data_IF_540492694846
#
_entry.id   IF_540492694846
#
_cell.length_a   1.000
_cell.length_b   1.000
_cell.length_c   1.000
_cell.angle_alpha   90.00
_cell.angle_beta   90.00
_cell.angle_gamma   90.00
#
_symmetry.space_group_name_H-M   'P 1'
#
loop_
_entity.id
_entity.type
_entity.pdbx_description
1 polymer ?
#
# COMPACT_ATOMS: atom_id res chain seq x y z
N UNK A 1 -7.53 22.91 -17.38
CA UNK A 1 -6.51 23.07 -16.07
C UNK A 1 -7.43 23.27 -14.59
N UNK A 2 -7.37 22.74 -13.33
CA UNK A 2 -8.27 23.12 -12.68
C UNK A 2 -7.87 24.19 -11.59
N UNK A 3 -8.69 25.15 -11.10
CA UNK A 3 -8.57 26.73 -11.12
C UNK A 3 -9.14 27.07 -9.47
N UNK A 4 -8.62 27.94 -9.18
CA UNK A 4 -9.50 28.47 -7.32
C UNK A 4 -10.26 29.57 -8.29
N UNK A 5 -11.13 30.06 -7.34
CA UNK A 5 -11.88 31.10 -7.42
C UNK A 5 -11.80 32.66 -6.95
N UNK A 6 -11.39 33.09 -7.09
CA UNK A 6 -11.28 34.36 -5.91
C UNK A 6 -12.02 36.02 -6.11
N UNK A 7 -12.40 36.44 -4.71
CA UNK A 7 -13.03 37.52 -5.11
C UNK A 7 -12.32 38.71 -3.85
N UNK A 8 -12.83 39.94 -3.90
CA UNK A 8 -12.57 40.59 -2.56
C UNK A 8 -13.50 40.97 -2.22
N UNK A 9 -13.66 41.09 -0.44
CA UNK A 9 -14.87 41.56 0.32
C UNK A 9 -15.68 42.87 -0.23
N UNK A 10 -15.06 43.82 -0.65
CA UNK A 10 -15.84 44.83 -1.33
C UNK A 10 -15.95 45.01 -2.72
N UNK A 11 -16.14 43.71 -3.26
CA UNK A 11 -16.16 43.42 -4.87
C UNK A 11 -16.99 42.02 -5.42
N UNK A 12 -17.87 42.04 -6.16
CA UNK A 12 -18.50 41.11 -7.05
C UNK A 12 -17.44 40.67 -8.08
N UNK A 13 -16.82 41.20 -8.54
CA UNK A 13 -15.78 40.64 -9.87
C UNK A 13 -14.82 39.66 -8.88
N UNK A 14 -15.02 38.80 -9.71
CA UNK A 14 -14.25 37.14 -9.30
C UNK A 14 -12.89 37.20 -9.94
N UNK A 15 -12.26 36.84 -9.40
CA UNK A 15 -10.50 36.20 -10.46
C UNK A 15 -10.36 35.06 -10.07
N UNK A 16 -9.92 34.32 -10.79
CA UNK A 16 -9.77 32.64 -11.44
C UNK A 16 -7.88 32.20 -11.54
N UNK A 17 -7.56 31.58 -10.34
CA UNK A 17 -5.79 31.45 -10.58
C UNK A 17 -6.21 29.76 -10.53
N UNK A 18 -5.08 29.39 -11.20
CA UNK A 18 -4.47 27.68 -11.72
C UNK A 18 -4.03 27.09 -10.78
N UNK A 19 -4.57 26.44 -10.52
CA UNK A 19 -4.15 25.53 -9.21
C UNK A 19 -2.77 24.35 -9.70
N UNK A 20 -1.96 23.88 -8.78
CA UNK A 20 -0.49 23.47 -9.25
C UNK A 20 -0.83 21.45 -8.75
N UNK A 21 -0.62 20.98 -9.01
CA UNK A 21 -0.04 19.34 -8.00
C UNK A 21 0.86 19.31 -7.32
N UNK A 22 1.04 19.35 -5.89
CA UNK A 22 1.72 19.47 -4.69
C UNK A 22 2.57 18.36 -4.98
N UNK A 23 3.96 18.02 -4.67
CA UNK A 23 4.40 17.06 -5.49
C UNK A 23 4.71 15.86 -4.34
N UNK A 24 4.34 16.10 -2.94
CA UNK A 24 4.92 15.62 -2.15
C UNK A 24 3.43 15.00 -1.77
N UNK A 25 1.93 15.98 -1.68
CA UNK A 25 1.22 15.42 -0.84
C UNK A 25 -0.30 14.71 -2.49
N UNK A 26 0.44 14.94 -3.37
CA UNK A 26 -0.54 14.78 -4.47
C UNK A 26 -1.76 15.40 -4.54
N UNK A 27 -2.11 16.52 -3.65
CA UNK A 27 -3.03 17.26 -3.56
C UNK A 27 -2.92 18.80 -4.46
N UNK A 28 -3.97 19.29 -5.06
CA UNK A 28 -4.13 20.50 -5.74
C UNK A 28 -3.98 22.02 -4.67
N UNK A 29 -3.34 23.04 -5.03
CA UNK A 29 -2.65 24.08 -4.40
C UNK A 29 -2.73 25.23 -4.63
N UNK A 30 -3.31 25.96 -4.57
CA UNK A 30 -2.87 27.41 -4.77
C UNK A 30 -1.56 28.17 -3.81
N UNK A 31 -0.46 28.55 -4.88
CA UNK A 31 0.33 29.60 -4.45
C UNK A 31 -0.18 30.72 -3.81
N UNK A 32 0.80 31.30 -2.27
CA UNK A 32 0.46 32.58 -1.92
C UNK A 32 0.95 33.55 -2.89
N UNK A 33 1.73 33.27 -3.62
CA UNK A 33 2.44 34.26 -4.32
C UNK A 33 1.40 34.66 -5.67
N UNK A 34 1.18 33.43 -6.32
CA UNK A 34 0.13 33.32 -7.13
C UNK A 34 -1.13 34.39 -6.93
N UNK A 35 -1.36 33.76 -5.61
CA UNK A 35 -2.55 35.14 -5.02
C UNK A 35 -2.20 36.80 -5.03
N UNK A 36 -0.83 36.81 -4.30
CA UNK A 36 -0.67 38.28 -4.59
C UNK A 36 -0.20 39.37 -5.48
N UNK A 37 -0.09 38.80 -6.62
CA UNK A 37 0.03 38.79 -7.75
C UNK A 37 -1.37 39.83 -8.42
N UNK A 38 -2.18 39.16 -8.45
CA UNK A 38 -3.87 39.61 -8.11
C UNK A 38 -4.20 40.22 -7.53
N UNK A 39 -4.04 40.01 -5.98
CA UNK A 39 -4.32 41.09 -5.25
C UNK A 39 -3.15 41.12 -4.07
N UNK A 40 -2.79 42.86 -4.62
CA UNK A 40 -1.28 43.20 -4.22
C UNK A 40 -1.46 43.26 -2.55
N UNK A 41 -2.42 43.60 -2.08
CA UNK A 41 -2.82 43.84 -0.38
C UNK A 41 -3.61 42.69 0.49
N UNK A 42 -3.68 41.69 -0.39
CA UNK A 42 -4.03 40.23 0.29
C UNK A 42 -3.11 40.11 1.53
N UNK A 43 -4.00 40.42 2.84
CA UNK A 43 -3.48 39.90 4.08
C UNK A 43 -3.92 38.30 4.56
N UNK A 44 -5.03 37.97 3.77
CA UNK A 44 -5.78 36.58 4.20
C UNK A 44 -6.57 36.49 3.59
N UNK A 45 -7.14 34.96 3.38
CA UNK A 45 -8.24 34.15 2.78
C UNK A 45 -9.34 33.67 3.76
N UNK A 46 -10.42 34.04 3.47
CA UNK A 46 -11.36 33.44 3.96
C UNK A 46 -12.47 32.15 2.96
N UNK A 47 -13.30 31.88 3.87
CA UNK A 47 -14.13 30.74 3.31
C UNK A 47 -15.35 30.82 3.85
N UNK A 48 -16.26 31.56 3.52
CA UNK A 48 -17.56 32.07 4.34
C UNK A 48 -17.60 32.37 5.67
N UNK A 49 -16.34 32.87 5.76
CA UNK A 49 -16.20 34.37 6.63
C UNK A 49 -15.09 33.45 7.58
N UNK A 50 -14.93 32.37 7.68
CA UNK A 50 -13.63 31.51 8.42
C UNK A 50 -12.09 31.49 7.49
N UNK A 51 -11.19 31.92 8.35
CA UNK A 51 -9.82 31.95 7.67
C UNK A 51 -9.11 30.83 7.09
N UNK A 52 -8.67 30.83 5.85
CA UNK A 52 -8.01 29.44 5.29
C UNK A 52 -7.09 29.73 5.49
N UNK A 53 -6.21 28.47 6.52
CA UNK A 53 -5.07 28.48 6.62
C UNK A 53 -4.11 28.22 6.05
N UNK A 54 -2.72 28.23 6.04
CA UNK A 54 -2.12 27.59 5.21
C UNK A 54 -1.51 26.62 5.75
N UNK A 55 -0.86 25.75 4.53
CA UNK A 55 -0.19 24.23 5.01
C UNK A 55 0.68 24.23 5.63
N UNK A 56 0.67 23.05 6.77
CA UNK A 56 2.09 22.99 7.27
C UNK A 56 2.64 21.83 7.24
N UNK A 57 4.11 21.59 7.61
CA UNK A 57 4.69 20.01 7.30
C UNK A 57 3.93 19.63 8.77
N UNK A 58 4.39 18.51 9.23
CA UNK A 58 4.27 17.25 10.08
C UNK A 58 5.19 17.65 11.44
N UNK A 59 5.93 18.98 11.59
CA UNK A 59 6.47 19.67 12.37
C UNK A 59 5.16 20.89 12.82
N UNK A 60 4.11 21.43 12.44
CA UNK A 60 2.91 22.33 12.58
C UNK A 60 4.03 23.43 11.82
N UNK A 61 5.27 23.44 11.12
CA UNK A 61 5.67 24.35 10.12
C UNK A 61 4.78 25.10 8.85
N UNK A 62 4.83 26.39 8.85
CA UNK A 62 4.47 26.35 7.57
C UNK A 62 5.27 26.26 6.27
N UNK A 63 4.52 25.61 4.87
CA UNK A 63 5.20 25.28 3.97
C UNK A 63 5.95 26.10 3.50
N UNK A 64 7.09 26.33 2.54
CA UNK A 64 7.84 27.33 1.78
C UNK A 64 7.76 26.33 0.47
N UNK A 65 7.25 27.37 -0.48
CA UNK A 65 6.37 28.70 -0.91
C UNK A 65 5.36 28.28 -0.09
N UNK A 66 4.80 29.61 0.64
CA UNK A 66 3.32 29.62 1.50
C UNK A 66 2.66 29.35 0.39
N UNK A 67 1.41 28.26 0.53
CA UNK A 67 0.47 27.53 -0.40
C UNK A 67 -1.23 27.35 0.62
N UNK A 68 -1.77 27.54 -0.23
CA UNK A 68 -3.21 27.08 0.56
C UNK A 68 -3.65 25.63 -0.56
N UNK A 69 -4.49 25.13 0.31
CA UNK A 69 -5.27 23.88 -0.23
C UNK A 69 -6.65 24.34 -1.53
N UNK A 70 -6.57 23.48 -2.50
CA UNK A 70 -7.23 23.73 -3.62
C UNK A 70 -9.38 23.36 -2.89
N UNK A 71 -10.33 24.52 -3.33
CA UNK A 71 -10.98 24.26 -2.53
C UNK A 71 -12.44 24.38 -3.90
N UNK A 72 -12.54 22.80 -4.54
CA UNK A 72 -13.76 22.86 -5.86
C UNK A 72 -14.85 23.55 -5.56
N UNK A 73 -15.11 24.48 -6.55
CA UNK A 73 -16.65 24.61 -6.47
C UNK A 73 -16.72 26.10 -5.01
N UNK A 74 -16.01 26.67 -4.68
CA UNK A 74 -15.85 27.65 -3.75
C UNK A 74 -15.33 28.94 -4.19
N UNK A 75 -15.60 30.10 -4.06
CA UNK A 75 -15.29 31.27 -4.23
C UNK A 75 -14.54 31.47 -2.91
N UNK A 76 -13.41 31.93 -2.86
CA UNK A 76 -12.78 32.43 -1.62
C UNK A 76 -12.87 33.69 -1.79
N UNK A 77 -12.49 34.81 -0.57
CA UNK A 77 -12.76 35.97 -0.37
C UNK A 77 -11.52 36.24 0.27
N UNK A 78 -10.48 37.50 -0.75
CA UNK A 78 -9.76 38.15 0.00
C UNK A 78 -9.70 39.00 0.90
N UNK A 79 -9.20 39.09 2.47
CA UNK A 79 -8.93 39.75 3.19
C UNK A 79 -7.89 41.20 3.30
N UNK A 80 -8.34 42.29 2.84
CA UNK A 80 -7.16 43.31 2.69
C UNK A 80 -6.82 44.59 4.12
N UNK A 81 -5.80 44.97 4.24
CA UNK A 81 -5.68 45.73 5.51
C UNK A 81 -6.58 46.61 5.79
N UNK A 82 -7.41 46.38 7.21
CA UNK A 82 -7.96 47.32 7.41
C UNK A 82 -7.69 48.63 8.16
N UNK A 83 -8.41 49.35 6.57
CA UNK A 83 -8.44 50.93 7.51
C UNK A 83 -8.92 51.47 8.93
N UNK A 84 -7.87 51.56 10.03
CA UNK A 84 -8.57 51.68 11.01
C UNK A 84 -9.31 53.32 11.06
N UNK A 85 -10.60 53.38 10.76
CA UNK A 85 -11.02 54.45 10.92
C UNK A 85 -10.57 55.07 12.79
N UNK A 86 -10.06 56.30 12.94
CA UNK A 86 -9.89 57.04 13.29
C UNK A 86 -10.79 58.20 14.28
N UNK A 87 -11.39 57.34 14.58
CA UNK A 87 -12.73 58.92 15.73
C UNK A 87 -12.06 59.28 16.63
N UNK A 88 -12.52 60.67 16.35
CA UNK A 88 -11.82 61.96 17.38
C UNK A 88 -12.88 62.60 18.12
N UNK A 89 -13.65 62.71 19.49
CA UNK A 89 -14.06 62.96 19.93
C UNK A 89 -14.02 64.45 20.85
N UNK A 90 -14.51 65.30 19.99
CA UNK A 90 -14.29 67.11 20.73
C UNK A 90 -15.57 67.18 22.15
N UNK A 91 -15.13 67.90 22.99
CA UNK A 91 -16.28 68.34 24.33
C UNK A 91 -15.77 69.90 24.35
N UNK A 92 -16.33 70.49 24.82
CA UNK A 92 -16.45 71.93 25.53
C UNK A 92 -17.61 72.53 25.61
N UNK A 93 -17.92 73.71 26.33
CA UNK A 93 -17.67 74.13 27.79
C UNK A 93 -18.68 75.11 28.52
N UNK A 94 -18.68 74.95 29.92
CA UNK A 94 -18.41 75.88 30.72
C UNK A 94 -19.74 77.11 31.13
N UNK A 95 -19.85 77.05 32.59
CA UNK A 95 -20.67 77.93 33.00
C UNK A 95 -22.09 78.43 33.46
N UNK A 96 -22.54 78.84 35.11
CA UNK A 96 -22.29 80.04 35.78
C UNK A 96 -22.87 80.23 37.58
N UNK A 97 -22.71 80.79 37.73
CA UNK A 97 -22.87 81.07 39.47
C UNK A 97 -24.18 82.02 39.60
N UNK A 98 -24.98 81.88 41.24
CA UNK A 98 -25.89 82.62 41.70
C UNK A 98 -25.93 82.94 43.04
N UNK A 99 -25.66 83.67 43.59
CA UNK A 99 -25.34 83.73 44.72
C UNK A 99 -26.93 83.84 45.58
N UNK A 100 -27.41 82.98 46.56
CA UNK A 100 -28.46 83.10 47.66
C UNK A 100 -27.74 83.00 48.95
N UNK A 101 -28.81 83.88 50.23
CA UNK A 101 -28.80 84.15 51.49
C UNK A 101 -28.55 82.61 51.85
N UNK A 102 -27.71 82.99 53.21
CA UNK A 102 -27.14 81.79 53.50
C UNK A 102 -28.31 80.90 54.36
N UNK A 103 -29.47 81.48 54.82
CA UNK A 103 -30.97 80.36 55.58
C UNK A 103 -31.32 80.04 54.55
N UNK A 104 -31.95 80.48 53.59
CA UNK A 104 -31.95 79.73 52.29
C UNK A 104 -31.20 78.57 51.47
N UNK A 105 -29.75 78.55 51.30
CA UNK A 105 -28.80 77.75 50.75
C UNK A 105 -28.62 76.86 52.17
N UNK A 106 -29.16 76.92 53.74
CA UNK A 106 -28.63 75.99 54.25
C UNK A 106 -30.34 75.03 54.32
N UNK A 107 -30.99 75.65 53.80
CA UNK A 107 -32.49 74.53 53.87
C UNK A 107 -32.41 73.71 52.58
N UNK A 108 -31.97 74.49 51.22
CA UNK A 108 -31.89 73.89 50.10
C UNK A 108 -30.74 73.05 50.06
N UNK A 109 -29.58 73.20 51.06
CA UNK A 109 -28.70 72.16 51.48
C UNK A 109 -28.91 70.37 52.04
N UNK A 110 -30.06 71.13 52.85
CA UNK A 110 -30.69 70.00 53.79
C UNK A 110 -31.81 69.17 52.71
N UNK A 111 -32.35 69.75 51.85
CA UNK A 111 -33.84 69.10 50.96
C UNK A 111 -32.61 68.23 49.94
N UNK A 112 -31.28 68.95 49.15
CA UNK A 112 -30.34 68.50 48.68
C UNK A 112 -30.02 66.86 48.93
N UNK A 113 -29.70 66.78 50.77
CA UNK A 113 -29.00 65.80 51.37
C UNK A 113 -29.84 64.95 51.66
N UNK A 114 -31.47 65.27 51.60
CA UNK A 114 -32.34 64.10 51.47
C UNK A 114 -33.00 63.21 50.37
N UNK A 115 -32.91 64.22 49.13
CA UNK A 115 -32.67 63.40 47.61
C UNK A 115 -31.03 62.95 47.30
N UNK A 116 -30.55 62.99 47.96
CA UNK A 116 -29.37 62.24 47.61
C UNK A 116 -28.98 60.90 48.48
N UNK A 117 -29.51 60.73 49.74
CA UNK A 117 -29.75 59.96 50.66
C UNK A 117 -30.81 58.95 49.82
N UNK A 118 -31.97 59.35 49.74
CA UNK A 118 -32.48 58.45 48.85
C UNK A 118 -32.33 58.04 47.19
N UNK A 119 -31.60 58.70 46.41
CA UNK A 119 -31.08 58.71 45.57
C UNK A 119 -29.82 57.36 45.59
N UNK A 120 -29.52 57.84 46.80
CA UNK A 120 -28.10 56.48 47.09
C UNK A 120 -28.46 55.20 47.69
N UNK A 121 -30.16 55.28 47.83
CA UNK A 121 -30.40 53.93 48.99
C UNK A 121 -30.64 53.65 47.53
N UNK A 122 -31.49 54.08 46.46
CA UNK A 122 -32.25 53.49 45.01
C UNK A 122 -31.52 52.67 44.31
N UNK A 123 -29.79 53.40 44.29
CA UNK A 123 -29.14 52.83 43.82
C UNK A 123 -28.14 51.63 44.51
N UNK A 124 -28.16 52.13 45.79
CA UNK A 124 -27.68 50.41 46.60
C UNK A 124 -28.82 49.14 46.27
N UNK A 125 -30.21 49.75 46.19
CA UNK A 125 -30.95 48.46 45.93
C UNK A 125 -31.03 47.84 44.02
N UNK A 126 -30.44 48.68 43.27
CA UNK A 126 -30.41 48.47 41.82
C UNK A 126 -29.40 47.66 41.57
N UNK A 127 -27.85 47.93 42.84
CA UNK A 127 -26.36 47.45 42.81
C UNK A 127 -26.97 46.03 43.08
N UNK A 128 -27.91 45.90 44.04
CA UNK A 128 -28.19 44.07 44.63
C UNK A 128 -28.94 43.53 43.62
N UNK A 129 -29.81 44.46 42.84
CA UNK A 129 -30.74 43.72 41.96
C UNK A 129 -29.82 43.58 40.58
N UNK A 130 -28.88 44.06 40.38
CA UNK A 130 -27.57 43.92 39.44
C UNK A 130 -26.87 42.69 39.91
N UNK A 131 -26.44 42.55 40.79
CA UNK A 131 -25.48 41.33 41.41
C UNK A 131 -26.13 40.18 41.21
N UNK A 132 -27.72 40.27 41.74
CA UNK A 132 -28.23 38.73 41.98
C UNK A 132 -28.68 38.28 40.22
N UNK A 133 -28.85 39.27 39.21
CA UNK A 133 -28.97 38.68 37.72
C UNK A 133 -27.57 38.64 37.38
N UNK A 134 -26.07 39.05 37.77
CA UNK A 134 -24.86 39.03 37.28
C UNK A 134 -24.72 36.68 37.71
N UNK A 135 -25.23 36.74 39.05
CA UNK A 135 -24.84 35.44 39.46
C UNK A 135 -25.91 34.54 38.89
N UNK A 136 -27.31 35.00 38.73
CA UNK A 136 -28.29 34.16 37.96
C UNK A 136 -27.88 33.94 36.48
N UNK A 137 -27.60 34.84 35.72
CA UNK A 137 -26.83 34.66 34.50
C UNK A 137 -25.70 34.02 34.18
N UNK A 138 -24.77 33.95 35.60
CA UNK A 138 -23.31 33.34 35.59
C UNK A 138 -23.38 31.95 36.15
N UNK A 139 -24.28 31.53 36.90
CA UNK A 139 -25.37 30.09 36.93
C UNK A 139 -25.61 29.43 35.66
N UNK A 140 -26.94 30.28 34.73
CA UNK A 140 -26.72 29.64 33.78
C UNK A 140 -25.94 29.59 32.34
N UNK A 141 -24.56 30.43 32.72
CA UNK A 141 -23.71 30.13 31.32
C UNK A 141 -23.14 29.19 32.19
N UNK A 142 -22.72 28.54 33.23
CA UNK A 142 -22.01 27.47 33.53
C UNK A 142 -22.53 25.99 33.32
N UNK A 143 -24.21 26.08 33.75
CA UNK A 143 -24.71 24.89 33.44
C UNK A 143 -25.06 24.71 31.93
N UNK A 144 -24.96 25.60 31.19
CA UNK A 144 -24.56 25.45 29.85
C UNK A 144 -23.38 24.75 29.10
N UNK A 145 -22.05 25.20 29.85
CA UNK A 145 -20.83 24.71 29.52
C UNK A 145 -21.07 23.27 29.78
N UNK A 146 -21.75 22.95 30.98
CA UNK A 146 -21.59 21.45 31.28
C UNK A 146 -22.27 20.73 30.48
N UNK A 147 -24.02 21.12 29.86
CA UNK A 147 -24.65 20.43 29.03
C UNK A 147 -23.71 20.48 27.45
N UNK A 148 -22.82 21.48 27.00
CA UNK A 148 -22.09 22.04 25.82
C UNK A 148 -21.11 20.48 26.11
N UNK A 149 -20.22 20.42 26.83
CA UNK A 149 -19.29 19.42 27.06
C UNK A 149 -19.70 17.99 27.05
N UNK A 150 -21.16 17.67 27.68
CA UNK A 150 -21.57 16.39 27.58
C UNK A 150 -21.65 15.78 25.94
N UNK A 151 -22.31 16.77 25.75
CA UNK A 151 -22.85 17.02 24.09
C UNK A 151 -21.74 16.18 23.17
N UNK A 152 -20.39 17.33 23.25
CA UNK A 152 -18.87 16.92 22.67
C UNK A 152 -18.37 15.56 22.84
N UNK A 153 -18.87 15.31 24.16
CA UNK A 153 -17.95 13.78 24.75
C UNK A 153 -18.99 12.30 23.74
N UNK A 154 -20.09 13.14 23.44
CA UNK A 154 -21.31 11.94 23.25
C UNK A 154 -20.77 12.06 21.96
N UNK A 155 -20.52 13.06 20.71
CA UNK A 155 -20.39 13.08 20.06
C UNK A 155 -19.08 12.48 19.49
N UNK A 156 -17.60 12.58 19.93
CA UNK A 156 -16.46 12.14 19.98
C UNK A 156 -16.78 10.42 20.31
N UNK A 157 -17.41 10.26 21.18
CA UNK A 157 -17.91 8.53 21.25
C UNK A 157 -18.84 7.95 19.74
N UNK A 158 -19.50 8.76 19.57
CA UNK A 158 -20.09 8.03 18.40
C UNK A 158 -19.28 8.11 17.14
N UNK A 159 -18.41 8.96 16.99
CA UNK A 159 -17.80 9.32 15.90
C UNK A 159 -16.38 8.31 16.34
N UNK A 160 -16.00 7.69 16.98
CA UNK A 160 -15.45 6.65 17.62
C UNK A 160 -15.79 5.42 17.23
N UNK A 161 -16.89 5.12 17.67
CA UNK A 161 -17.42 4.35 17.19
C UNK A 161 -17.85 4.10 15.78
N UNK A 162 -17.96 4.77 15.04
CA UNK A 162 -18.31 5.24 13.65
C UNK A 162 -16.88 4.51 12.80
N UNK A 163 -15.61 5.41 13.12
CA UNK A 163 -14.57 5.16 12.56
C UNK A 163 -13.73 3.64 12.60
N UNK A 164 -14.31 3.07 14.29
CA UNK A 164 -14.03 1.83 13.92
C UNK A 164 -14.95 0.71 13.32
N UNK A 165 -15.75 0.89 13.45
CA UNK A 165 -16.95 0.00 12.57
C UNK A 165 -16.43 0.71 10.91
N UNK A 166 -16.04 1.51 10.57
CA UNK A 166 -15.69 1.55 9.43
C UNK A 166 -13.79 0.65 8.96
N UNK A 167 -13.50 1.08 9.60
CA UNK A 167 -12.16 0.57 9.91
C UNK A 167 -12.17 -1.06 9.56
N UNK A 168 -13.52 -1.39 10.27
CA UNK A 168 -13.49 -3.17 9.93
C UNK A 168 -14.03 -3.65 9.19
N UNK A 169 -15.05 -3.00 8.41
CA UNK A 169 -15.51 -3.10 7.28
C UNK A 169 -14.53 -2.94 6.27
N UNK A 170 -13.39 -2.03 6.34
CA UNK A 170 -12.42 -1.95 5.08
C UNK A 170 -11.14 -3.23 5.00
N UNK A 171 -11.26 -3.80 6.15
CA UNK A 171 -10.24 -4.91 7.19
C UNK A 171 -11.27 -6.59 6.03
N UNK A 172 -12.50 -6.84 6.26
CA UNK A 172 -13.07 -7.37 5.55
C UNK A 172 -12.99 -7.41 4.05
N UNK A 173 -13.26 -6.00 3.38
CA UNK A 173 -12.79 -5.98 2.03
C UNK A 173 -11.53 -6.35 1.79
N UNK A 174 -10.31 -5.85 2.09
CA UNK A 174 -9.72 -6.60 2.07
C UNK A 174 -9.28 -8.31 1.67
N UNK A 175 -9.79 -8.75 2.65
CA UNK A 175 -10.10 -10.35 3.20
C UNK A 175 -10.81 -11.04 1.88
N UNK A 176 -11.65 -10.21 1.55
CA UNK A 176 -12.97 -10.27 0.27
C UNK A 176 -12.09 -10.75 -1.48
N UNK A 177 -11.55 -9.10 -1.35
CA UNK A 177 -10.40 -8.78 -2.25
C UNK A 177 -8.98 -9.79 -3.04
N UNK A 178 -9.14 -9.93 -1.79
CA UNK A 178 -8.00 -11.19 -1.65
C UNK A 178 -8.11 -12.77 -2.57
N UNK A 179 -8.98 -12.73 -1.67
CA UNK A 179 -9.79 -14.32 -1.68
C UNK A 179 -10.49 -14.42 -3.50
N UNK A 180 -10.91 -12.94 -4.22
CA UNK A 180 -11.47 -12.92 -5.15
C UNK A 180 -10.37 -13.38 -6.08
N UNK A 181 -9.19 -12.42 -5.84
CA UNK A 181 -8.05 -12.46 -6.52
C UNK A 181 -7.59 -13.93 -6.65
N UNK A 182 -7.12 -15.05 -5.58
CA UNK A 182 -7.25 -15.78 -5.70
C UNK A 182 -7.68 -17.21 -6.37
N UNK A 183 -9.14 -16.65 -6.35
CA UNK A 183 -9.92 -17.85 -7.05
C UNK A 183 -9.73 -16.87 -8.35
N UNK A 184 -9.68 -16.16 -8.87
CA UNK A 184 -8.84 -15.52 -10.56
C UNK A 184 -7.71 -16.23 -10.83
N UNK A 185 -6.96 -16.05 -10.22
CA UNK A 185 -5.20 -16.45 -10.18
C UNK A 185 -5.83 -18.37 -10.20
N UNK A 186 -6.68 -18.70 -9.72
CA UNK A 186 -6.51 -20.37 -9.38
C UNK A 186 -6.97 -20.51 -10.81
N UNK A 187 -8.27 -20.59 -10.95
CA UNK A 187 -8.81 -20.40 -12.36
C UNK A 187 -8.29 -20.33 -13.42
N UNK A 188 -7.52 -18.81 -13.76
CA UNK A 188 -6.04 -19.13 -14.90
C UNK A 188 -5.22 -19.93 -14.79
N UNK A 189 -4.52 -19.83 -13.79
CA UNK A 189 -3.29 -21.01 -13.49
C UNK A 189 -3.67 -22.66 -13.24
N UNK A 190 -4.97 -23.39 -13.21
CA UNK A 190 -5.61 -24.33 -13.59
C UNK A 190 -5.44 -24.62 -15.24
N UNK A 191 -5.64 -23.76 -16.09
CA UNK A 191 -5.77 -23.66 -17.49
C UNK A 191 -4.37 -23.53 -18.82
N UNK A 192 -3.44 -23.08 -17.64
CA UNK A 192 -2.38 -22.45 -17.97
C UNK A 192 -1.18 -23.31 -17.82
N UNK A 193 -1.23 -24.44 -16.52
CA UNK A 193 -0.43 -25.37 -16.11
C UNK A 193 -1.68 -26.69 -15.71
N UNK A 194 -1.10 -27.39 -17.05
CA UNK A 194 -1.86 -28.45 -16.45
C UNK A 194 -0.87 -29.50 -15.94
N UNK A 195 0.37 -29.45 -15.82
CA UNK A 195 1.46 -30.18 -15.69
C UNK A 195 2.64 -28.85 -15.17
N UNK A 196 3.26 -29.88 -14.40
CA UNK A 196 4.49 -29.04 -13.52
C UNK A 196 5.32 -28.15 -14.12
N UNK A 197 5.27 -27.15 -14.16
CA UNK A 197 6.44 -26.24 -14.39
C UNK A 197 8.29 -26.60 -14.45
N UNK A 198 8.67 -26.97 -13.16
CA UNK A 198 9.88 -27.48 -13.21
C UNK A 198 9.74 -28.76 -13.83
N UNK A 199 10.40 -28.61 -14.41
CA UNK A 199 11.38 -29.93 -15.18
C UNK A 199 12.59 -30.44 -15.67
N UNK A 200 13.70 -30.91 -15.57
CA UNK A 200 14.94 -31.58 -16.10
C UNK A 200 14.98 -32.47 -17.42
N UNK A 201 15.29 -32.71 -18.48
CA UNK A 201 15.32 -33.67 -19.84
C UNK A 201 16.85 -34.61 -19.39
N UNK A 202 16.71 -36.11 -18.91
CA UNK A 202 17.97 -36.28 -18.65
C UNK A 202 18.44 -37.47 -19.89
N UNK A 203 19.31 -38.06 -20.33
CA UNK A 203 19.51 -38.92 -20.65
C UNK A 203 19.37 -40.77 -20.27
N UNK A 204 18.72 -41.18 -20.73
CA UNK A 204 18.33 -43.27 -20.62
C UNK A 204 19.58 -43.45 -20.38
N UNK A 205 19.27 -44.33 -19.44
CA UNK A 205 20.35 -45.36 -18.62
C UNK A 205 20.88 -46.05 -20.09
N UNK A 206 22.01 -45.87 -21.26
CA UNK A 206 22.16 -46.85 -21.88
C UNK A 206 22.60 -48.45 -21.66
N UNK A 207 21.66 -49.05 -21.96
CA UNK A 207 21.80 -50.45 -21.38
C UNK A 207 23.07 -51.38 -22.15
N UNK A 208 24.02 -51.59 -21.41
CA UNK A 208 24.95 -52.55 -21.71
C UNK A 208 25.96 -52.95 -23.00
N UNK A 209 25.58 -52.29 -24.27
CA UNK A 209 25.55 -52.96 -25.44
C UNK A 209 26.27 -51.79 -26.29
N UNK A 210 26.01 -50.66 -26.06
CA UNK A 210 25.94 -49.32 -27.45
C UNK A 210 26.71 -48.20 -26.63
N UNK A 211 27.59 -48.32 -25.44
CA UNK A 211 28.58 -47.17 -25.59
C UNK A 211 28.77 -46.36 -26.03
N UNK A 212 29.17 -46.77 -27.43
CA UNK A 212 30.33 -45.89 -28.41
C UNK A 212 28.88 -45.08 -29.29
N UNK A 213 27.52 -45.24 -29.44
CA UNK A 213 26.63 -44.20 -29.88
C UNK A 213 26.76 -42.75 -29.17
N UNK A 214 26.93 -41.67 -30.14
CA UNK A 214 26.64 -39.97 -29.34
C UNK A 214 24.96 -40.48 -28.71
N UNK A 215 24.54 -39.59 -27.81
CA UNK A 215 23.21 -39.33 -27.21
C UNK A 215 22.65 -38.85 -28.57
N UNK A 216 21.44 -39.71 -28.68
CA UNK A 216 20.12 -39.01 -29.64
C UNK A 216 19.18 -38.85 -29.62
N UNK A 217 18.63 -37.55 -29.55
CA UNK A 217 17.20 -37.21 -29.07
C UNK A 217 16.11 -38.05 -28.65
N UNK A 218 15.92 -39.33 -29.06
CA UNK A 218 15.35 -40.29 -28.30
C UNK A 218 15.71 -41.24 -27.44
N UNK A 219 17.17 -40.65 -26.98
CA UNK A 219 17.38 -41.40 -25.78
C UNK A 219 17.25 -40.44 -24.37
N UNK A 220 16.49 -39.31 -24.90
CA UNK A 220 15.98 -38.73 -23.50
C UNK A 220 14.77 -39.13 -23.00
N UNK A 221 14.54 -38.60 -21.50
CA UNK A 221 13.71 -38.56 -20.11
C UNK A 221 13.41 -37.20 -19.72
N UNK A 222 11.96 -37.00 -19.36
CA UNK A 222 11.15 -35.82 -18.67
C UNK A 222 11.53 -35.84 -17.58
N UNK A 223 11.83 -35.41 -16.36
CA UNK A 223 12.14 -35.77 -15.03
C UNK A 223 10.97 -34.15 -14.03
N UNK A 224 9.93 -34.33 -13.75
CA UNK A 224 9.69 -33.32 -12.93
C UNK A 224 9.84 -33.02 -11.48
N UNK A 225 10.13 -32.01 -11.15
CA UNK A 225 10.32 -31.42 -9.96
C UNK A 225 9.56 -30.67 -9.19
N UNK A 226 9.59 -30.93 -7.97
CA UNK A 226 8.74 -30.30 -6.86
C UNK A 226 8.78 -29.06 -6.62
N UNK A 227 7.49 -28.32 -7.15
CA UNK A 227 7.59 -26.61 -6.88
C UNK A 227 7.82 -26.11 -5.50
N UNK A 228 8.17 -26.63 -4.53
CA UNK A 228 8.08 -26.83 -3.07
C UNK A 228 9.02 -25.40 -2.66
N UNK A 229 8.87 -24.50 -2.12
CA UNK A 229 9.38 -22.97 -2.12
C UNK A 229 9.41 -22.62 -0.57
N UNK A 230 9.77 -20.70 -0.71
CA UNK A 230 9.64 -20.56 0.91
C UNK A 230 8.21 -20.27 1.11
N UNK A 231 7.26 -20.03 0.44
CA UNK A 231 6.05 -20.13 1.12
C UNK A 231 5.11 -21.77 1.51
N UNK A 232 5.84 -22.29 1.56
CA UNK A 232 5.70 -23.73 2.09
C UNK A 232 6.21 -24.44 3.16
N UNK A 233 6.83 -23.43 3.80
CA UNK A 233 7.53 -23.56 5.39
C UNK A 233 7.01 -23.32 6.26
N UNK A 234 6.37 -24.42 6.70
CA UNK A 234 5.72 -24.77 7.96
C UNK A 234 6.23 -23.51 9.19
N UNK A 235 6.14 -23.15 9.99
CA UNK A 235 6.70 -22.20 11.33
C UNK A 235 7.69 -23.21 11.93
N UNK A 236 7.77 -24.19 12.25
CA UNK A 236 8.18 -25.25 12.84
C UNK A 236 8.59 -26.53 12.42
N UNK A 237 8.90 -26.28 10.34
CA UNK A 237 9.45 -27.77 9.98
C UNK A 237 10.74 -27.27 10.04
N UNK A 238 11.86 -27.96 10.41
CA UNK A 238 13.36 -28.60 10.10
C UNK A 238 13.89 -28.45 8.75
N UNK A 239 12.92 -28.99 7.95
CA UNK A 239 12.97 -28.99 6.61
C UNK A 239 13.17 -27.78 5.65
N UNK A 240 14.57 -27.58 4.98
CA UNK A 240 14.51 -26.12 4.25
C UNK A 240 13.45 -26.62 2.75
N UNK A 241 12.98 -25.64 2.29
CA UNK A 241 12.36 -25.85 1.53
C UNK A 241 12.75 -25.61 -0.02
N UNK A 242 13.40 -26.93 -0.24
CA UNK A 242 14.69 -26.62 -1.92
C UNK A 242 14.06 -27.76 -2.30
N UNK A 243 13.23 -27.42 -3.88
CA UNK A 243 13.13 -27.70 -4.47
C UNK A 243 13.83 -29.00 -5.06
N UNK A 244 13.17 -29.87 -5.45
CA UNK A 244 14.29 -31.70 -5.66
C UNK A 244 13.51 -32.69 -6.28
N UNK A 245 13.90 -33.33 -6.77
CA UNK A 245 13.58 -34.48 -8.20
C UNK A 245 12.46 -35.26 -7.10
N UNK A 246 10.90 -35.28 -8.00
CA UNK A 246 9.61 -36.11 -7.38
C UNK A 246 10.24 -37.80 -7.71
N UNK A 247 9.88 -38.39 -6.91
CA UNK A 247 10.00 -39.97 -6.81
C UNK A 247 9.25 -40.52 -8.11
N UNK A 248 9.50 -40.15 -9.31
CA UNK A 248 9.19 -41.30 -10.26
C UNK A 248 10.37 -41.52 -11.67
N UNK A 249 9.73 -42.63 -12.46
CA UNK A 249 10.46 -43.15 -13.46
C UNK A 249 11.46 -42.04 -14.86
N UNK A 250 10.45 -41.41 -14.45
CA UNK A 250 10.91 -40.13 -15.97
C UNK A 250 9.81 -40.79 -17.21
N UNK A 251 9.30 -39.69 -18.22
CA UNK A 251 8.62 -39.96 -18.91
C UNK A 251 9.42 -39.78 -20.23
N UNK A 252 9.44 -40.67 -21.25
CA UNK A 252 9.96 -40.59 -22.78
C UNK A 252 9.18 -39.66 -23.50
N UNK A 253 10.48 -39.40 -24.16
CA UNK A 253 9.51 -38.53 -25.42
C UNK A 253 9.04 -39.29 -26.44
N UNK A 254 8.14 -38.81 -26.89
CA UNK A 254 7.03 -39.06 -28.21
C UNK A 254 8.12 -38.52 -29.20
N UNK A 255 8.21 -37.26 -29.46
CA UNK A 255 8.59 -36.34 -30.43
C UNK A 255 9.89 -35.81 -30.01
N UNK A 256 11.22 -36.21 -29.48
CA UNK A 256 12.23 -35.55 -28.78
C UNK A 256 12.58 -34.27 -29.49
N UNK A 257 12.73 -34.38 -30.94
CA UNK A 257 13.10 -33.27 -32.07
C UNK A 257 12.33 -32.49 -31.84
N UNK A 258 11.11 -32.34 -32.14
CA UNK A 258 9.91 -31.45 -32.25
C UNK A 258 9.75 -30.88 -30.37
N UNK A 259 10.10 -31.44 -29.42
CA UNK A 259 10.11 -31.07 -28.02
C UNK A 259 11.62 -29.91 -27.63
N UNK A 260 12.28 -30.63 -28.58
CA UNK A 260 14.07 -30.08 -28.15
C UNK A 260 13.30 -28.37 -28.96
N UNK A 261 13.30 -28.35 -30.32
CA UNK A 261 12.59 -27.28 -30.89
C UNK A 261 11.99 -26.03 -30.23
N UNK A 262 11.08 -26.81 -29.53
CA UNK A 262 9.99 -25.86 -28.97
C UNK A 262 10.41 -25.45 -27.22
N UNK A 263 10.94 -26.04 -27.09
CA UNK A 263 11.74 -26.24 -25.19
C UNK A 263 13.06 -26.05 -25.15
N UNK A 264 13.77 -26.06 -25.87
CA UNK A 264 15.52 -26.66 -25.72
C UNK A 264 15.91 -25.41 -25.10
N UNK A 265 15.70 -23.97 -25.13
CA UNK A 265 16.38 -23.42 -24.36
C UNK A 265 15.63 -23.24 -23.02
N UNK A 266 14.87 -23.20 -23.29
CA UNK A 266 13.92 -23.37 -20.98
C UNK A 266 14.58 -24.54 -20.60
N UNK A 267 14.38 -25.96 -21.51
CA UNK A 267 15.43 -26.69 -20.39
C UNK A 267 16.48 -26.53 -20.23
N UNK A 268 17.46 -25.84 -21.14
CA UNK A 268 18.93 -25.32 -20.75
C UNK A 268 19.20 -24.27 -19.61
N UNK A 269 18.07 -23.59 -19.64
CA UNK A 269 18.26 -22.69 -18.97
C UNK A 269 17.77 -23.26 -17.37
N UNK A 270 17.01 -24.67 -17.15
CA UNK A 270 16.51 -25.06 -15.96
C UNK A 270 17.77 -25.97 -15.76
N UNK A 271 18.47 -26.35 -16.78
CA UNK A 271 19.53 -27.33 -16.39
C UNK A 271 20.80 -26.30 -15.71
N UNK A 272 20.85 -24.95 -16.26
CA UNK A 272 21.91 -24.19 -15.73
C UNK A 272 21.58 -24.04 -14.20
N UNK A 273 20.57 -23.39 -13.68
CA UNK A 273 20.03 -23.02 -12.97
C UNK A 273 20.20 -24.04 -11.75
N UNK A 274 20.01 -25.73 -11.82
CA UNK A 274 20.31 -26.73 -11.06
C UNK A 274 21.37 -27.34 -10.91
N UNK A 275 22.09 -26.94 -12.04
CA UNK A 275 23.76 -27.42 -11.65
C UNK A 275 24.90 -26.35 -10.95
N UNK A 276 24.64 -25.13 -11.04
CA UNK A 276 24.79 -23.95 -10.26
C UNK A 276 24.56 -23.80 -9.01
N UNK A 277 23.28 -23.87 -9.26
CA UNK A 277 22.37 -23.14 -7.77
C UNK A 277 21.49 -21.48 -8.17
N UNK A 278 20.79 -21.27 -8.21
CA UNK A 278 20.48 -19.29 -8.33
C UNK A 278 19.47 -19.35 -7.56
N UNK A 279 19.96 -18.04 -7.11
CA UNK A 279 19.05 -17.04 -6.41
C UNK A 279 18.07 -16.22 -7.24
N UNK A 280 16.64 -16.37 -7.43
CA UNK A 280 15.96 -15.34 -8.38
C UNK A 280 15.36 -14.54 -7.13
N UNK A 281 15.13 -13.51 -6.99
CA UNK A 281 14.63 -12.67 -5.98
C UNK A 281 14.32 -13.95 -5.11
N UNK A 282 13.20 -14.37 -4.57
CA UNK A 282 12.80 -14.95 -3.14
C UNK A 282 12.60 -16.51 -3.37
N UNK A 283 12.88 -16.96 -4.74
CA UNK A 283 12.97 -18.42 -5.11
C UNK A 283 14.74 -18.84 -5.33
N UNK A 284 15.21 -19.45 -4.00
CA UNK A 284 16.83 -20.46 -4.50
C UNK A 284 16.51 -21.52 -5.00
N UNK A 285 16.46 -21.46 -5.69
CA UNK A 285 17.12 -22.95 -6.58
C UNK A 285 18.62 -23.59 -5.71
N UNK A 286 18.80 -24.72 -4.81
CA UNK A 286 20.36 -24.95 -4.72
C UNK A 286 20.65 -25.37 -5.86
N UNK A 287 22.23 -25.55 -5.63
CA UNK A 287 22.62 -26.08 -6.41
C UNK A 287 22.97 -27.72 -6.99
N UNK A 288 23.18 -28.60 -7.34
CA UNK A 288 23.26 -30.15 -7.84
C UNK A 288 24.03 -30.77 -6.81
N UNK A 289 25.08 -30.21 -5.92
CA UNK A 289 25.65 -31.01 -5.29
C UNK A 289 24.95 -30.80 -3.77
N UNK A 290 24.09 -29.57 -3.11
CA UNK A 290 23.40 -29.51 -2.38
C UNK A 290 21.69 -30.16 -2.84
N UNK A 291 21.60 -30.26 -3.86
CA UNK A 291 20.01 -31.29 -4.35
C UNK A 291 20.48 -32.95 -3.79
N UNK A 292 22.07 -33.50 -4.37
CA UNK A 292 22.15 -34.21 -3.79
C UNK A 292 22.20 -35.01 -1.98
N UNK A 293 22.62 -33.64 -1.54
CA UNK A 293 22.65 -33.82 0.19
C UNK A 293 21.15 -33.39 0.91
N UNK A 294 20.49 -32.79 0.44
CA UNK A 294 19.09 -32.26 0.58
C UNK A 294 17.77 -33.36 0.45
N UNK A 295 17.92 -34.32 -0.14
CA UNK A 295 16.78 -35.19 -0.54
C UNK A 295 16.66 -36.03 0.85
N UNK A 296 15.80 -35.94 1.82
CA UNK A 296 15.26 -36.67 2.95
C UNK A 296 14.98 -38.02 2.50
N UNK A 297 16.26 -39.05 1.91
CA UNK A 297 15.92 -39.93 2.07
C UNK A 297 16.39 -40.50 3.00
N UNK A 298 15.46 -40.45 4.15
CA UNK A 298 15.30 -41.47 5.54
C UNK A 298 15.99 -42.90 4.58
N UNK A 299 16.77 -43.60 4.95
CA UNK A 299 17.77 -44.16 4.68
C UNK A 299 16.93 -45.82 3.73
N UNK A 300 15.97 -45.95 3.71
CA UNK A 300 15.02 -46.95 3.22
C UNK A 300 15.26 -46.53 1.65
N UNK A 301 14.64 -45.42 1.26
CA UNK A 301 14.14 -45.18 -0.07
C UNK A 301 15.42 -45.00 -1.16
N UNK A 302 15.79 -45.81 -1.62
CA UNK A 302 16.65 -46.49 -3.08
C UNK A 302 16.41 -45.35 -4.04
N UNK A 303 17.04 -44.34 -4.36
CA UNK A 303 17.30 -43.58 -5.46
C UNK A 303 17.20 -44.67 -6.45
N UNK A 304 16.51 -44.32 -7.59
CA UNK A 304 16.89 -44.98 -9.19
C UNK A 304 18.36 -44.97 -9.25
N UNK A 305 18.70 -46.35 -9.30
CA UNK A 305 20.53 -46.89 -9.02
C UNK A 305 20.85 -45.60 -10.70
N UNK A 306 20.25 -45.74 -11.91
CA UNK A 306 20.66 -44.33 -12.94
C UNK A 306 20.87 -43.06 -12.54
N UNK A 307 20.19 -42.87 -11.26
CA UNK A 307 20.41 -41.34 -11.21
C UNK A 307 21.69 -40.59 -9.64
N UNK A 308 22.02 -41.94 -9.38
CA UNK A 308 23.45 -41.50 -8.86
C UNK A 308 24.30 -40.54 -9.20
N UNK A 309 24.44 -40.81 -10.49
CA UNK A 309 25.15 -39.89 -11.21
C UNK A 309 24.68 -38.82 -11.69
N UNK A 310 23.43 -38.24 -11.40
CA UNK A 310 22.53 -37.13 -11.93
C UNK A 310 23.67 -35.47 -12.09
N UNK A 311 24.90 -35.64 -11.15
CA UNK A 311 25.97 -34.27 -12.30
C UNK A 311 26.31 -34.35 -13.45
N UNK A 312 27.26 -36.36 -13.75
CA UNK A 312 27.59 -36.47 -15.10
C UNK A 312 25.78 -36.49 -16.35
N UNK A 313 25.03 -36.65 -15.87
CA UNK A 313 23.61 -36.51 -16.77
C UNK A 313 23.20 -35.33 -16.90
N UNK A 314 23.17 -34.46 -15.75
CA UNK A 314 23.36 -33.08 -16.20
C UNK A 314 24.24 -32.40 -17.39
N UNK A 315 25.53 -32.57 -16.95
CA UNK A 315 26.68 -32.23 -18.10
C UNK A 315 26.19 -32.72 -19.28
N UNK A 316 25.82 -34.38 -19.64
CA UNK A 316 25.87 -34.38 -21.38
C UNK A 316 24.32 -33.61 -20.98
N UNK A 317 23.18 -33.37 -20.69
CA UNK A 317 22.28 -32.77 -20.91
C UNK A 317 22.26 -31.69 -21.50
N UNK A 318 23.27 -30.77 -21.47
CA UNK A 318 24.06 -29.50 -21.51
C UNK A 318 24.57 -29.96 -22.55
N UNK A 319 26.03 -30.50 -22.69
CA UNK A 319 26.59 -30.41 -23.80
C UNK A 319 25.83 -30.81 -24.77
N UNK A 320 24.64 -31.57 -24.85
CA UNK A 320 24.03 -31.96 -25.98
C UNK A 320 23.04 -31.03 -26.56
N UNK A 321 22.23 -29.91 -25.40
CA UNK A 321 21.43 -29.04 -26.30
C UNK A 321 22.70 -27.66 -26.58
N UNK A 322 23.43 -27.48 -26.02
CA UNK A 322 24.60 -26.66 -26.46
C UNK A 322 24.70 -26.69 -27.95
N UNK A 323 25.34 -28.28 -28.39
CA UNK A 323 25.21 -28.45 -29.82
C UNK A 323 24.71 -28.71 -30.67
N UNK A 324 23.02 -28.62 -30.12
CA UNK A 324 21.59 -27.67 -31.16
C UNK A 324 22.02 -26.25 -31.51
N UNK A 325 22.80 -25.70 -31.41
CA UNK A 325 23.00 -24.09 -31.39
C UNK A 325 21.34 -23.24 -30.79
N UNK A 326 21.11 -23.78 -29.59
CA UNK A 326 20.35 -22.62 -28.86
C UNK A 326 21.13 -21.79 -28.30
N UNK A 327 20.88 -20.73 -28.63
CA UNK A 327 21.37 -19.47 -27.99
C UNK A 327 22.28 -19.97 -26.57
N UNK A 328 23.47 -19.34 -27.00
CA UNK A 328 24.31 -20.22 -25.86
C UNK A 328 24.34 -18.87 -25.25
N UNK A 329 23.60 -19.59 -23.88
CA UNK A 329 23.29 -18.58 -22.52
C UNK A 329 25.00 -18.58 -21.59
N UNK A 330 25.30 -17.67 -21.89
CA UNK A 330 27.20 -17.52 -21.52
C UNK A 330 27.05 -17.97 -19.30
N UNK A 331 28.17 -18.78 -19.66
CA UNK A 331 28.33 -19.88 -17.89
C UNK A 331 28.65 -18.49 -17.07
N UNK A 332 28.15 -18.08 -16.32
CA UNK A 332 28.34 -17.24 -14.79
C UNK A 332 27.65 -16.06 -15.38
N UNK A 333 27.87 -15.15 -14.35
CA UNK A 333 27.35 -13.94 -14.05
C UNK A 333 25.88 -13.78 -14.37
N UNK A 334 25.62 -11.69 -14.52
CA UNK A 334 24.14 -11.58 -14.57
C UNK A 334 23.73 -11.77 -15.72
N UNK A 335 24.16 -12.05 -16.81
CA UNK A 335 23.83 -12.43 -18.03
C UNK A 335 23.08 -13.51 -18.46
N UNK A 336 23.45 -14.68 -17.22
CA UNK A 336 22.75 -16.06 -17.23
C UNK A 336 21.67 -15.91 -16.28
N UNK A 337 21.80 -15.03 -14.87
CA UNK A 337 20.49 -14.80 -14.24
C UNK A 337 19.51 -14.11 -15.30
N UNK A 338 19.58 -13.47 -16.01
CA UNK A 338 19.12 -12.45 -17.34
C UNK A 338 18.01 -13.11 -18.39
N UNK A 339 18.94 -14.54 -18.72
CA UNK A 339 18.64 -15.60 -19.41
C UNK A 339 17.70 -16.94 -18.90
N UNK A 340 18.13 -17.25 -17.29
CA UNK A 340 17.07 -17.75 -16.79
C UNK A 340 15.57 -17.04 -16.41
N UNK A 341 15.71 -15.59 -16.02
CA UNK A 341 14.81 -15.26 -15.08
C UNK A 341 13.66 -15.00 -16.80
N UNK A 342 14.55 -14.10 -17.97
CA UNK A 342 13.90 -14.49 -18.97
C UNK A 342 12.75 -15.59 -19.72
N UNK A 343 13.36 -16.67 -19.58
CA UNK A 343 13.02 -18.04 -19.87
C UNK A 343 11.75 -18.30 -18.47
N UNK A 344 11.67 -18.35 -17.33
CA UNK A 344 10.84 -18.28 -16.33
C UNK A 344 9.70 -17.11 -16.34
N UNK A 345 10.21 -15.64 -16.54
CA UNK A 345 9.10 -14.92 -17.12
C UNK A 345 8.14 -14.93 -18.30
N UNK A 346 9.49 -15.17 -19.35
CA UNK A 346 8.68 -15.06 -20.57
C UNK A 346 7.55 -15.96 -21.18
N UNK A 347 7.06 -16.64 -20.08
CA UNK A 347 6.15 -17.93 -19.88
C UNK A 347 5.77 -18.64 -21.73
N UNK A 348 6.80 -19.86 -21.18
CA UNK A 348 6.87 -20.69 -22.47
C UNK A 348 6.01 -21.45 -22.15
N UNK A 349 5.18 -21.81 -23.59
CA UNK A 349 3.72 -22.27 -23.08
C UNK A 349 3.73 -23.63 -23.22
N UNK A 350 4.18 -24.40 -21.59
CA UNK A 350 3.83 -25.10 -21.50
C UNK A 350 2.41 -26.23 -21.46
N UNK A 351 1.05 -25.58 -21.93
CA UNK A 351 0.05 -26.13 -22.12
C UNK A 351 0.21 -27.28 -23.04
N UNK A 352 1.08 -27.28 -24.24
CA UNK A 352 1.38 -28.52 -24.90
C UNK A 352 2.46 -29.18 -24.22
N UNK A 353 3.04 -29.27 -23.49
CA UNK A 353 4.13 -30.32 -22.67
C UNK A 353 3.59 -31.38 -22.66
N UNK A 354 2.50 -31.79 -22.51
CA UNK A 354 1.96 -33.68 -21.84
C UNK A 354 1.41 -34.09 -23.55
N UNK A 355 1.22 -33.06 -25.28
CA UNK A 355 1.81 -33.87 -25.92
C UNK A 355 3.00 -34.57 -26.67
N UNK A 356 3.80 -34.01 -25.65
CA UNK A 356 5.14 -34.61 -26.09
C UNK A 356 5.44 -36.05 -24.97
N UNK A 357 4.79 -35.79 -24.23
CA UNK A 357 5.40 -37.16 -23.24
C UNK A 357 4.59 -38.34 -23.70
N UNK A 358 5.12 -39.56 -23.71
CA UNK A 358 4.50 -41.36 -23.90
C UNK A 358 3.83 -41.28 -22.69
N UNK A 359 2.46 -41.88 -22.59
CA UNK A 359 1.80 -41.78 -21.59
C UNK A 359 1.77 -43.58 -20.94
N UNK A 360 2.12 -42.74 -19.87
CA UNK A 360 2.54 -44.31 -18.97
C UNK A 360 1.19 -44.64 -18.26
N UNK A 361 -0.02 -43.79 -17.46
CA UNK A 361 -0.82 -44.67 -17.45
C UNK A 361 -1.57 -43.45 -16.68
N UNK A 362 -2.88 -43.42 -16.28
CA UNK A 362 -3.81 -42.03 -15.18
C UNK A 362 -3.00 -41.86 -14.11
N UNK A 363 -1.80 -42.19 -13.40
CA UNK A 363 -1.05 -41.69 -12.68
C UNK A 363 0.10 -41.03 -12.98
N UNK A 364 0.32 -39.91 -14.22
CA UNK A 364 0.79 -39.51 -15.06
C UNK A 364 1.41 -38.58 -15.02
N UNK A 365 1.70 -38.18 -13.02
CA UNK A 365 2.65 -37.00 -12.62
C UNK A 365 3.59 -37.95 -11.57
N UNK A 366 3.70 -39.59 -11.39
CA UNK A 366 4.46 -39.69 -10.00
C UNK A 366 3.76 -39.26 -8.96
N UNK A 367 4.15 -39.40 -8.10
CA UNK A 367 4.21 -38.73 -6.79
C UNK A 367 3.72 -36.72 -6.36
N UNK A 368 4.02 -36.83 -7.24
CA UNK A 368 3.21 -35.10 -7.27
C UNK A 368 2.08 -35.21 -7.43
N UNK A 369 1.70 -34.09 -6.63
CA UNK A 369 0.43 -33.40 -6.51
C UNK A 369 0.13 -32.35 -6.81
N UNK A 370 -1.37 -31.42 -7.55
CA UNK A 370 -1.79 -30.62 -7.66
C UNK A 370 -2.16 -30.11 -6.28
N UNK A 371 -1.32 -28.89 -6.14
CA UNK A 371 -2.14 -28.11 -5.12
C UNK A 371 -2.24 -26.11 -5.11
N UNK A 372 -3.16 -26.02 -4.36
CA UNK A 372 -3.24 -24.42 -4.47
C UNK A 372 -3.09 -23.41 -3.49
N UNK A 373 -2.58 -22.47 -3.67
CA UNK A 373 -2.03 -21.56 -2.36
C UNK A 373 -3.06 -20.81 -2.18
N UNK A 374 -2.50 -20.09 -0.88
CA UNK A 374 -3.54 -19.43 -0.43
C UNK A 374 -3.96 -17.87 -1.40
N UNK A 375 -2.93 -17.23 -2.31
CA UNK A 375 -3.04 -16.44 -3.58
C UNK A 375 -3.45 -17.07 -4.78
N UNK A 376 -4.29 -18.04 -4.54
CA UNK A 376 -4.56 -18.87 -6.06
C UNK A 376 -3.72 -19.62 -6.74
N UNK A 377 -2.39 -19.34 -6.63
CA UNK A 377 -1.32 -20.23 -7.05
C UNK A 377 -1.27 -21.90 -7.51
N UNK A 378 -1.56 -21.86 -8.66
CA UNK A 378 -0.92 -23.75 -8.79
C UNK A 378 -0.18 -24.18 -8.92
N UNK A 379 0.32 -25.17 -8.33
CA UNK A 379 1.68 -25.58 -7.66
C UNK A 379 1.66 -26.78 -7.74
N UNK A 380 2.82 -27.90 -7.82
CA UNK A 380 2.79 -29.39 -8.14
C UNK A 380 4.29 -29.72 -7.05
N UNK A 381 3.19 -30.53 -5.75
CA UNK A 381 4.21 -30.37 -4.53
C UNK A 381 4.41 -32.23 -4.32
N UNK A 382 5.24 -32.80 -4.25
CA UNK A 382 5.63 -34.30 -3.29
C UNK A 382 4.67 -34.61 -2.50
N UNK A 383 4.08 -36.00 -2.43
CA UNK A 383 3.78 -36.34 -1.18
C UNK A 383 4.17 -36.31 0.00
N UNK A 384 5.48 -36.01 0.42
CA UNK A 384 5.98 -35.41 1.66
C UNK A 384 5.56 -34.36 1.88
N UNK A 385 5.62 -33.23 1.14
CA UNK A 385 5.63 -31.75 1.58
C UNK A 385 3.87 -31.47 1.37
N UNK A 386 3.35 -31.99 0.73
CA UNK A 386 1.64 -32.41 0.78
C UNK A 386 1.54 -32.85 1.81
N UNK A 387 1.70 -33.72 2.79
CA UNK A 387 1.56 -34.01 4.14
C UNK A 387 1.60 -33.10 5.35
N UNK A 388 2.46 -31.78 5.19
CA UNK A 388 2.63 -30.66 5.84
C UNK A 388 1.80 -29.18 5.91
N UNK A 389 1.19 -29.45 4.43
CA UNK A 389 0.52 -28.01 4.04
C UNK A 389 -0.90 -28.98 4.42
#
# INVERSE_FOLDING_TARGET
>A
MATQIFRTESSSKTTTIPTRLDNKSGKRIVLWKDIQQYFKHADGVLNNGEAVVFLTNENFEYLDPLRIAHHPGVVLVIRGPEHEVTESIKTGPASQTGTTTVKDAMNELFERLQVEMNKNKALEEQMLRTQQSIETKQDETQQRLVEMRQQIEQIENKQQGSTEMQKQALDRLAVIQNRIHALITQTNELHEHPLPRLFIVLPKAIRGRDKTRKAQADQFQVYFLCECGAYTISENGTNSPTIHLSNHEGYDLEKPTEFFEKYGTYVLALMYMIKHGVKVGDVVVPSLADLATVGGLDAGQKQPDHLKNIGSLVDDSITFLQSQKYDNIPEGGESMELAITRALEGGVDLQHLGSFLKAKSEHALGNLHRVITNEGHVKYMCDEHCRHT
#
